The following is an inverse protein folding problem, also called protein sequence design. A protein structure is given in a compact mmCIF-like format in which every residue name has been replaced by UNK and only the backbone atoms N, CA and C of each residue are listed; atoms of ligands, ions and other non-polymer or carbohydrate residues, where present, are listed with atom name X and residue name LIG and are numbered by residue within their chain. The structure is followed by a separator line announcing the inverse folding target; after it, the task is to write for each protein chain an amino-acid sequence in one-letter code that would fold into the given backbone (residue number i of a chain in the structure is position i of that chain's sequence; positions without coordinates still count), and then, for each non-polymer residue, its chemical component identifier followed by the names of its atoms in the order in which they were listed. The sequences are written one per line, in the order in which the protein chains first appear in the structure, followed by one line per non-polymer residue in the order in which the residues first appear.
data_IF_597697056031
#
_entry.id   IF_597697056031
#
_cell.length_a   1.000
_cell.length_b   1.000
_cell.length_c   1.000
_cell.angle_alpha   90.00
_cell.angle_beta   90.00
_cell.angle_gamma   90.00
#
_symmetry.space_group_name_H-M   'P 1'
#
loop_
_entity.id
_entity.type
_entity.pdbx_description
1 polymer ?
#
# COMPACT_ATOMS: atom_id res chain seq x y z
N UNK A 1 46.46 -0.08 50.00
CA UNK A 1 46.82 -1.22 48.88
C UNK A 1 45.62 -1.51 47.81
N UNK A 2 44.69 -2.08 48.87
CA UNK A 2 43.18 -2.09 47.43
C UNK A 2 42.80 -1.39 47.29
N UNK A 3 42.30 0.05 47.85
CA UNK A 3 41.81 1.39 47.17
C UNK A 3 42.73 1.66 45.84
N UNK A 4 44.21 1.04 45.63
CA UNK A 4 45.15 2.20 44.63
C UNK A 4 45.03 1.33 43.35
N UNK A 5 44.79 -0.29 43.77
CA UNK A 5 44.58 -1.42 42.91
C UNK A 5 43.60 -0.87 42.10
N UNK A 6 42.26 -0.68 43.24
CA UNK A 6 40.58 -0.79 42.66
C UNK A 6 40.88 0.63 41.65
N UNK A 7 41.09 1.68 42.38
CA UNK A 7 41.49 2.42 41.57
C UNK A 7 42.35 2.99 39.86
N UNK A 8 43.30 1.64 39.82
CA UNK A 8 44.12 1.22 38.29
C UNK A 8 43.11 0.76 37.54
N UNK A 9 42.10 -0.32 37.81
CA UNK A 9 41.30 -0.92 37.44
C UNK A 9 40.35 -0.22 36.48
N UNK A 10 39.64 0.75 37.83
CA UNK A 10 39.00 1.58 37.12
C UNK A 10 39.28 2.43 35.90
N UNK A 11 40.34 3.21 36.18
CA UNK A 11 41.20 3.79 35.02
C UNK A 11 41.62 2.94 34.00
N UNK A 12 41.29 1.47 33.95
CA UNK A 12 41.75 0.66 32.59
C UNK A 12 40.53 0.69 31.86
N UNK A 13 39.34 0.66 32.66
CA UNK A 13 37.90 0.81 31.78
C UNK A 13 37.72 1.45 30.41
N UNK A 14 38.04 0.95 29.31
CA UNK A 14 37.24 1.62 28.31
C UNK A 14 36.59 2.71 28.21
N UNK A 15 35.06 2.21 28.92
CA UNK A 15 33.94 3.04 29.53
C UNK A 15 34.25 4.51 30.35
N UNK A 16 35.32 4.15 31.43
CA UNK A 16 36.03 5.05 32.24
C UNK A 16 36.84 6.37 31.16
N UNK A 17 37.62 5.89 30.09
CA UNK A 17 38.06 7.04 29.13
C UNK A 17 37.31 7.75 28.04
N UNK A 18 36.04 6.68 27.70
CA UNK A 18 35.33 7.46 26.80
C UNK A 18 34.18 8.47 27.38
N UNK A 19 33.74 8.08 29.10
CA UNK A 19 32.86 8.77 29.47
C UNK A 19 33.90 10.43 29.95
N UNK A 20 35.05 9.96 30.50
CA UNK A 20 36.17 11.40 30.50
C UNK A 20 36.23 11.86 29.02
N UNK A 21 36.28 11.12 28.08
CA UNK A 21 36.66 12.53 26.59
C UNK A 21 35.31 13.01 26.77
N UNK A 22 34.06 12.12 26.69
CA UNK A 22 32.47 13.26 26.20
C UNK A 22 32.61 14.65 27.23
N UNK A 23 32.81 14.04 28.35
CA UNK A 23 33.08 15.21 29.48
C UNK A 23 33.87 16.47 29.20
N UNK A 24 34.76 16.22 28.73
CA UNK A 24 36.04 17.27 28.02
C UNK A 24 35.71 17.71 26.82
N UNK A 25 35.32 17.28 26.18
CA UNK A 25 34.89 17.59 24.54
C UNK A 25 33.00 17.26 24.55
N UNK A 26 32.41 17.81 25.20
CA UNK A 26 31.00 17.82 24.68
C UNK A 26 30.15 18.04 23.48
N UNK A 27 30.87 19.49 23.30
CA UNK A 27 30.44 19.82 21.40
C UNK A 27 30.74 19.15 20.65
N UNK A 28 32.12 18.56 20.74
CA UNK A 28 32.28 17.33 19.33
C UNK A 28 32.13 16.55 18.85
N UNK A 29 31.37 15.81 20.90
CA UNK A 29 30.48 14.42 20.63
C UNK A 29 29.61 15.27 20.38
N UNK A 30 28.65 16.32 20.38
CA UNK A 30 27.03 16.26 20.02
C UNK A 30 27.44 16.92 18.67
N UNK A 31 28.53 17.56 17.86
CA UNK A 31 28.49 17.39 16.65
C UNK A 31 28.56 16.40 15.59
N UNK A 32 29.72 15.30 16.17
CA UNK A 32 29.72 14.05 15.84
C UNK A 32 28.39 13.06 15.84
N UNK A 33 27.82 12.76 16.83
CA UNK A 33 26.65 12.98 16.49
C UNK A 33 25.23 13.22 16.13
N UNK A 34 25.01 14.59 15.90
CA UNK A 34 24.00 15.68 15.32
C UNK A 34 24.70 15.35 13.62
N UNK A 35 25.93 15.16 13.09
CA UNK A 35 26.27 14.66 12.21
C UNK A 35 26.41 13.55 11.18
N UNK A 36 26.39 12.20 12.35
CA UNK A 36 26.13 10.85 11.64
C UNK A 36 24.15 10.78 12.06
N UNK A 37 23.40 11.77 12.58
CA UNK A 37 22.06 11.35 12.81
C UNK A 37 21.13 12.02 11.92
N UNK A 38 21.29 13.44 11.48
CA UNK A 38 20.77 13.89 10.51
C UNK A 38 20.68 13.53 9.29
N UNK A 39 21.74 12.86 8.87
CA UNK A 39 21.57 12.01 7.30
C UNK A 39 20.19 10.92 7.68
N UNK A 40 20.61 10.42 8.47
CA UNK A 40 19.19 9.28 9.01
C UNK A 40 17.69 9.57 8.95
N UNK A 41 17.87 11.04 9.71
CA UNK A 41 16.96 11.51 9.88
C UNK A 41 15.99 12.15 8.34
N UNK A 42 16.87 12.77 7.54
CA UNK A 42 16.41 13.56 5.93
C UNK A 42 16.28 12.29 5.29
N UNK A 43 17.02 10.59 5.68
CA UNK A 43 16.58 9.84 5.07
C UNK A 43 15.10 8.89 5.00
N UNK A 44 14.99 9.17 6.32
CA UNK A 44 13.45 8.36 6.86
C UNK A 44 12.22 8.68 5.52
N UNK A 45 12.00 10.18 5.63
CA UNK A 45 11.09 10.21 4.45
C UNK A 45 10.85 9.43 3.25
N UNK A 46 12.58 8.82 2.83
CA UNK A 46 12.72 8.17 1.62
C UNK A 46 12.68 7.02 1.84
N UNK A 47 12.57 6.23 3.01
CA UNK A 47 12.71 4.83 3.67
C UNK A 47 11.08 4.03 2.51
N UNK A 48 11.85 3.71 1.18
CA UNK A 48 10.91 2.20 0.67
C UNK A 48 10.38 1.74 1.70
N UNK A 49 8.86 1.85 2.11
CA UNK A 49 7.88 0.34 2.52
C UNK A 49 7.55 -0.32 1.67
N UNK A 50 8.48 -1.54 1.06
CA UNK A 50 7.70 -2.58 0.58
C UNK A 50 7.45 -3.47 1.43
N UNK A 51 6.00 -3.69 0.91
CA UNK A 51 5.21 -4.74 1.77
C UNK A 51 5.80 -5.87 1.34
N UNK A 52 6.36 -7.00 1.44
CA UNK A 52 6.62 -8.10 0.90
C UNK A 52 5.92 -9.27 1.44
N UNK A 53 4.80 -9.79 1.74
CA UNK A 53 4.06 -10.73 2.21
C UNK A 53 5.08 -11.70 2.37
N UNK A 54 5.85 -12.24 1.20
CA UNK A 54 6.66 -13.38 1.40
C UNK A 54 8.34 -13.06 2.57
N UNK A 55 8.07 -11.79 3.50
CA UNK A 55 9.28 -11.48 4.47
C UNK A 55 8.27 -12.18 5.76
N UNK A 56 7.30 -12.59 5.97
CA UNK A 56 6.51 -13.27 6.85
C UNK A 56 6.26 -14.80 6.83
N UNK A 57 6.72 -15.20 5.86
CA UNK A 57 6.33 -16.75 5.79
C UNK A 57 8.33 -17.25 5.47
N UNK A 58 8.38 -18.66 5.97
CA UNK A 58 10.24 -19.04 5.89
C UNK A 58 10.13 -18.98 4.21
N UNK A 59 11.46 -18.66 3.89
CA UNK A 59 11.41 -18.34 2.76
C UNK A 59 11.85 -19.77 2.05
N UNK A 60 12.05 -20.59 2.78
CA UNK A 60 12.24 -22.02 2.67
C UNK A 60 11.00 -22.97 2.13
N UNK A 61 9.94 -22.28 2.58
CA UNK A 61 8.57 -22.99 3.08
C UNK A 61 8.23 -23.24 1.31
N UNK A 62 7.31 -24.78 1.14
CA UNK A 62 7.01 -25.43 0.29
C UNK A 62 5.73 -24.35 -0.59
N UNK A 63 5.34 -23.44 0.62
CA UNK A 63 4.35 -22.27 -0.09
C UNK A 63 4.97 -21.46 -0.62
N UNK A 64 5.90 -20.68 -0.27
CA UNK A 64 6.69 -19.54 -1.18
C UNK A 64 7.44 -20.09 -2.19
N UNK A 65 8.16 -21.61 -2.41
CA UNK A 65 8.02 -21.92 -3.88
C UNK A 65 7.16 -22.02 -4.85
N UNK A 66 5.99 -23.05 -4.39
CA UNK A 66 4.50 -22.63 -5.08
C UNK A 66 4.56 -21.30 -6.03
N UNK A 67 4.23 -20.17 -4.69
CA UNK A 67 3.87 -19.02 -5.24
C UNK A 67 4.67 -18.05 -6.09
N UNK A 68 6.09 -18.46 -5.81
CA UNK A 68 6.73 -18.02 -7.21
C UNK A 68 7.31 -19.15 -8.27
N UNK A 69 6.93 -20.06 -8.22
CA UNK A 69 6.68 -21.01 -9.25
C UNK A 69 5.05 -20.63 -10.16
N UNK A 70 3.67 -20.11 -9.43
CA UNK A 70 2.90 -19.82 -9.92
C UNK A 70 3.30 -18.15 -10.77
N UNK A 71 4.20 -17.48 -10.27
CA UNK A 71 4.22 -16.03 -10.66
C UNK A 71 5.16 -16.43 -12.42
N UNK A 72 5.81 -17.05 -11.92
CA UNK A 72 6.68 -17.40 -13.36
C UNK A 72 6.07 -17.58 -14.51
N UNK A 73 5.06 -18.91 -14.48
CA UNK A 73 3.86 -19.27 -15.16
C UNK A 73 3.44 -18.26 -15.74
N UNK A 74 2.48 -17.17 -14.66
CA UNK A 74 1.48 -16.91 -14.61
C UNK A 74 1.57 -15.37 -15.01
N UNK A 75 3.07 -15.20 -14.35
CA UNK A 75 3.50 -13.24 -14.65
C UNK A 75 3.14 -12.86 -12.96
N UNK A 76 3.67 -11.89 -12.53
CA UNK A 76 3.86 -11.47 -10.76
C UNK A 76 2.82 -10.86 -10.44
N UNK A 77 1.88 -10.61 -11.42
CA UNK A 77 0.18 -10.23 -10.57
C UNK A 77 -0.64 -10.71 -10.57
N UNK A 78 -0.18 -11.90 -11.35
CA UNK A 78 -1.57 -12.84 -11.42
C UNK A 78 -1.67 -13.57 -10.06
N UNK A 79 -1.44 -13.75 -9.40
CA UNK A 79 -1.06 -13.80 -8.07
C UNK A 79 -2.17 -13.17 -7.04
N UNK A 80 -1.99 -11.95 -7.34
CA UNK A 80 -2.47 -10.86 -6.73
C UNK A 80 -3.53 -9.64 -7.69
N UNK A 81 -4.58 -10.30 -8.15
CA UNK A 81 -4.86 -9.55 -9.10
C UNK A 81 -5.89 -8.04 -7.86
N UNK A 82 -6.35 -7.22 -8.66
CA UNK A 82 -7.28 -6.17 -8.22
C UNK A 82 -8.68 -6.58 -9.26
N UNK A 83 -9.47 -5.77 -8.00
CA UNK A 83 -10.95 -5.71 -8.55
C UNK A 83 -11.24 -3.84 -8.86
N UNK A 84 -11.39 -4.05 -9.98
CA UNK A 84 -12.73 -2.39 -10.03
C UNK A 84 -14.10 -3.27 -10.01
N UNK A 85 -14.52 -2.61 -9.03
CA UNK A 85 -16.61 -2.73 -8.93
C UNK A 85 -17.00 -1.25 -9.58
N UNK A 86 -17.83 -1.53 -10.19
CA UNK A 86 -18.54 -0.67 -10.75
C UNK A 86 -20.14 -0.70 -10.19
N UNK A 87 -20.11 0.04 -9.02
CA UNK A 87 -21.71 -0.09 -8.90
C UNK A 87 -22.61 1.77 -9.51
N UNK A 88 -23.52 1.10 -9.98
CA UNK A 88 -25.02 1.71 -10.34
C UNK A 88 -25.91 2.73 -9.79
N UNK A 89 -26.04 1.61 -8.42
CA UNK A 89 -27.24 1.49 -7.42
C UNK A 89 -28.75 1.65 -8.38
N UNK A 90 -28.56 0.98 -9.15
CA UNK A 90 -29.81 0.61 -9.84
C UNK A 90 -29.98 -1.12 -10.59
N UNK A 91 -30.89 -1.64 -9.85
CA UNK A 91 -31.21 -2.93 -10.10
C UNK A 91 -31.35 -3.58 -11.36
N UNK A 92 -30.68 -4.28 -12.21
CA UNK A 92 -30.48 -4.66 -13.59
C UNK A 92 -29.94 -3.68 -14.56
N UNK A 93 -29.05 -2.70 -14.32
CA UNK A 93 -29.03 -1.76 -15.21
C UNK A 93 -27.61 -2.25 -15.43
N UNK A 94 -26.88 -3.18 -14.98
CA UNK A 94 -25.57 -3.94 -15.66
C UNK A 94 -26.23 -4.13 -16.99
N UNK A 95 -27.39 -5.25 -17.45
CA UNK A 95 -27.50 -5.49 -18.19
C UNK A 95 -27.92 -4.32 -19.48
N UNK A 96 -28.20 -3.25 -19.35
CA UNK A 96 -28.31 -1.91 -19.81
C UNK A 96 -27.31 -1.37 -21.01
N UNK A 97 -27.95 -1.01 -22.51
CA UNK A 97 -26.73 -0.41 -22.95
C UNK A 97 -25.87 0.43 -22.93
N UNK A 98 -26.65 1.62 -22.17
CA UNK A 98 -26.16 2.56 -20.99
C UNK A 98 -25.02 2.15 -20.01
N UNK A 99 -24.98 1.44 -19.07
CA UNK A 99 -23.95 0.53 -18.43
C UNK A 99 -22.89 0.43 -19.27
N UNK A 100 -23.14 -0.43 -20.28
CA UNK A 100 -22.33 -1.06 -21.25
C UNK A 100 -21.48 0.53 -21.43
N UNK A 101 -22.32 1.04 -22.56
CA UNK A 101 -21.20 2.32 -23.45
C UNK A 101 -20.67 3.34 -21.62
N UNK A 102 -21.34 3.14 -20.69
CA UNK A 102 -20.48 3.98 -19.46
C UNK A 102 -19.06 3.25 -18.98
N UNK A 103 -19.40 2.01 -18.89
CA UNK A 103 -18.25 1.17 -18.61
C UNK A 103 -17.14 1.27 -19.16
N UNK A 104 -17.08 1.09 -21.10
CA UNK A 104 -16.00 1.27 -21.56
C UNK A 104 -15.58 2.56 -21.54
N UNK A 105 -16.08 3.87 -21.46
CA UNK A 105 -15.74 5.06 -20.90
C UNK A 105 -15.01 5.41 -19.97
N UNK A 106 -15.48 4.49 -19.14
CA UNK A 106 -15.00 4.87 -17.36
C UNK A 106 -13.08 3.61 -17.88
N UNK A 107 -13.27 2.80 -18.56
CA UNK A 107 -12.12 1.66 -18.48
C UNK A 107 -11.18 2.54 -19.63
N UNK A 108 -11.78 3.15 -20.41
CA UNK A 108 -10.51 4.34 -22.03
C UNK A 108 -10.37 5.04 -20.92
N UNK A 109 -10.87 5.10 -19.75
CA UNK A 109 -10.67 6.98 -18.87
C UNK A 109 -9.55 6.40 -17.94
N UNK A 110 -9.39 5.42 -17.44
CA UNK A 110 -8.97 5.12 -16.50
C UNK A 110 -7.62 4.50 -17.17
N UNK A 111 -7.79 3.67 -18.34
CA UNK A 111 -6.11 2.96 -18.88
C UNK A 111 -5.27 4.47 -19.30
N UNK A 112 -6.08 5.51 -20.02
CA UNK A 112 -5.58 6.48 -20.44
C UNK A 112 -4.93 6.86 -19.16
N UNK A 113 -5.15 7.41 -18.05
CA UNK A 113 -4.77 8.16 -16.99
C UNK A 113 -3.58 7.39 -16.06
N UNK A 114 -3.87 5.76 -15.68
CA UNK A 114 -3.01 5.43 -15.38
C UNK A 114 -2.19 4.43 -16.41
N UNK A 115 -1.18 4.78 -17.51
CA UNK A 115 -0.71 4.00 -18.41
C UNK A 115 0.08 2.98 -17.91
N UNK A 116 0.31 2.73 -16.71
CA UNK A 116 0.95 1.33 -15.73
C UNK A 116 0.34 0.01 -16.43
N UNK A 117 -0.89 0.00 -16.48
CA UNK A 117 -1.65 -1.18 -16.59
C UNK A 117 -2.47 -0.96 -18.04
N UNK A 118 -1.63 -1.65 -18.89
CA UNK A 118 -2.95 -1.81 -20.58
C UNK A 118 -3.98 -2.42 -20.30
N UNK A 119 -4.85 -1.78 -21.08
CA UNK A 119 -6.18 -2.67 -21.16
C UNK A 119 -6.15 -4.12 -21.69
N UNK A 120 -5.25 -5.01 -22.01
CA UNK A 120 -5.15 -6.29 -22.33
C UNK A 120 -5.30 -6.92 -21.03
N UNK A 121 -4.61 -6.00 -19.82
CA UNK A 121 -4.36 -6.85 -18.78
C UNK A 121 -6.13 -7.13 -17.41
N UNK A 122 -7.18 -6.25 -18.10
CA UNK A 122 -8.52 -6.17 -17.56
C UNK A 122 -9.32 -7.46 -18.11
N UNK A 123 -9.78 -7.91 -17.40
CA UNK A 123 -11.27 -8.79 -17.35
C UNK A 123 -12.50 -8.70 -16.51
N UNK A 124 -13.69 -8.92 -17.20
CA UNK A 124 -14.77 -8.74 -17.02
C UNK A 124 -15.96 -8.80 -17.81
N UNK A 125 -17.29 -8.84 -17.30
CA UNK A 125 -18.50 -8.90 -18.15
C UNK A 125 -18.59 -8.34 -19.52
N UNK A 126 -17.40 -7.18 -19.65
CA UNK A 126 -17.34 -6.45 -21.12
C UNK A 126 -15.77 -6.27 -21.86
N UNK A 127 -15.21 -7.26 -21.21
CA UNK A 127 -13.82 -6.89 -21.57
C UNK A 127 -12.78 -7.86 -21.58
N UNK A 128 -12.58 -8.95 -22.22
CA UNK A 128 -11.63 -9.97 -21.93
C UNK A 128 -10.43 -9.60 -22.54
N UNK A 129 -9.28 -9.75 -22.39
CA UNK A 129 -7.94 -9.90 -22.89
C UNK A 129 -7.76 -8.84 -23.93
N UNK A 130 -8.19 -7.42 -23.12
CA UNK A 130 -8.10 -5.92 -24.01
C UNK A 130 -9.44 -5.76 -25.19
N UNK A 131 -10.18 -6.80 -25.71
CA UNK A 131 -11.11 -6.62 -26.45
C UNK A 131 -12.60 -6.31 -25.93
N UNK A 132 -13.30 -5.66 -25.99
CA UNK A 132 -14.88 -5.01 -25.59
C UNK A 132 -15.56 -5.97 -26.41
N UNK A 133 -16.31 -6.82 -25.69
CA UNK A 133 -17.32 -7.51 -25.95
C UNK A 133 -18.43 -6.83 -26.58
N UNK A 134 -18.84 -6.45 -27.99
CA UNK A 134 -19.87 -5.93 -27.92
C UNK A 134 -21.42 -6.14 -27.64
N UNK A 135 -22.81 -5.38 -27.62
CA UNK A 135 -23.61 -5.10 -27.14
C UNK A 135 -24.43 -7.08 -27.72
N UNK A 136 -24.35 -6.92 -28.96
CA UNK A 136 -25.03 -8.25 -30.15
C UNK A 136 -24.27 -9.58 -29.26
N UNK A 137 -22.85 -9.35 -29.21
CA UNK A 137 -22.25 -10.32 -28.62
C UNK A 137 -22.63 -11.29 -27.47
N UNK A 138 -22.89 -9.88 -26.37
CA UNK A 138 -23.41 -10.33 -24.88
C UNK A 138 -24.43 -11.10 -24.93
N UNK A 139 -25.65 -10.44 -25.85
CA UNK A 139 -26.92 -10.90 -25.97
C UNK A 139 -26.77 -12.35 -26.54
N UNK A 140 -25.79 -12.99 -27.67
CA UNK A 140 -25.26 -13.96 -28.27
C UNK A 140 -25.26 -14.93 -27.30
N UNK A 141 -24.02 -14.59 -26.56
CA UNK A 141 -23.46 -15.28 -25.59
C UNK A 141 -24.30 -15.73 -24.29
N UNK A 142 -25.15 -15.03 -23.88
CA UNK A 142 -26.35 -15.05 -23.31
C UNK A 142 -27.26 -16.17 -22.78
N UNK A 143 -27.98 -15.94 -24.34
CA UNK A 143 -28.72 -16.76 -25.00
C UNK A 143 -28.01 -17.81 -25.48
N UNK A 144 -27.11 -18.27 -25.84
CA UNK A 144 -26.68 -19.50 -26.92
C UNK A 144 -26.52 -20.66 -25.53
N UNK A 145 -26.46 -21.75 -26.12
CA UNK A 145 -26.22 -23.21 -25.81
C UNK A 145 -25.03 -23.56 -26.42
N UNK A 146 -23.86 -22.98 -26.42
CA UNK A 146 -22.53 -23.49 -26.31
C UNK A 146 -21.70 -23.39 -25.63
N UNK A 147 -19.79 -23.97 -25.24
CA UNK A 147 -19.61 -24.04 -24.60
C UNK A 147 -18.80 -22.51 -24.10
N UNK A 148 -18.90 -21.72 -25.54
CA UNK A 148 -18.46 -20.32 -24.98
C UNK A 148 -19.62 -19.08 -24.21
N UNK A 149 -20.53 -19.71 -24.83
CA UNK A 149 -22.25 -19.45 -24.11
C UNK A 149 -22.32 -19.47 -22.23
N UNK A 150 -21.79 -20.95 -22.01
CA UNK A 150 -21.49 -21.29 -21.05
C UNK A 150 -20.56 -20.65 -20.12
N UNK A 151 -19.37 -20.84 -20.87
CA UNK A 151 -18.68 -19.71 -19.79
C UNK A 151 -18.82 -18.37 -19.71
N UNK A 152 -18.77 -17.94 -20.82
CA UNK A 152 -19.64 -16.51 -20.44
C UNK A 152 -20.49 -16.19 -19.45
N UNK A 153 -21.81 -16.62 -18.76
CA UNK A 153 -22.47 -16.89 -18.08
C UNK A 153 -21.77 -17.35 -16.79
N UNK A 154 -20.99 -18.32 -16.52
CA UNK A 154 -20.20 -18.17 -15.92
C UNK A 154 -19.11 -17.02 -15.39
N UNK A 155 -18.79 -16.48 -15.86
CA UNK A 155 -17.69 -15.12 -16.22
C UNK A 155 -18.84 -14.22 -15.50
N UNK A 156 -19.73 -14.38 -15.97
CA UNK A 156 -21.20 -13.60 -15.80
C UNK A 156 -21.39 -13.06 -14.34
N UNK A 157 -21.87 -14.73 -13.40
CA UNK A 157 -22.16 -15.08 -12.23
C UNK A 157 -21.13 -14.54 -11.39
N UNK A 158 -19.61 -14.60 -11.35
CA UNK A 158 -18.85 -14.50 -10.76
C UNK A 158 -18.26 -12.81 -10.44
N UNK A 159 -18.54 -12.61 -11.52
CA UNK A 159 -18.78 -10.75 -12.17
C UNK A 159 -19.65 -9.65 -11.97
N UNK A 160 -20.94 -10.44 -12.00
CA UNK A 160 -21.98 -9.20 -11.77
C UNK A 160 -23.16 -9.82 -10.87
N UNK A 161 -23.16 -8.35 -9.57
CA UNK A 161 -23.89 -8.69 -8.25
C UNK A 161 -25.40 -9.63 -9.06
N UNK A 162 -25.85 -10.28 -8.06
CA UNK A 162 -27.45 -10.97 -8.53
C UNK A 162 -28.32 -10.31 -8.79
N UNK A 163 -28.54 -9.15 -8.20
CA UNK A 163 -29.81 -7.75 -8.72
C UNK A 163 -29.08 -6.85 -9.70
N UNK A 164 -27.84 -7.01 -10.23
CA UNK A 164 -26.93 -6.48 -11.67
C UNK A 164 -27.28 -5.24 -11.42
N UNK A 165 -27.04 -4.76 -10.00
CA UNK A 165 -26.14 -3.44 -9.95
C UNK A 165 -24.94 -2.95 -9.95
N UNK A 166 -24.31 -3.80 -9.56
CA UNK A 166 -22.72 -3.99 -9.46
C UNK A 166 -22.22 -4.86 -10.59
N UNK A 167 -20.94 -4.04 -11.06
CA UNK A 167 -20.35 -5.14 -11.49
C UNK A 167 -18.73 -5.23 -11.77
N UNK A 168 -18.22 -6.15 -11.48
CA UNK A 168 -16.41 -6.36 -10.83
C UNK A 168 -16.10 -5.96 -12.40
N UNK A 169 -14.46 -5.66 -12.42
CA UNK A 169 -13.62 -6.22 -13.68
C UNK A 169 -12.14 -6.75 -12.97
N UNK A 170 -11.40 -7.60 -13.14
CA UNK A 170 -10.41 -8.37 -12.67
C UNK A 170 -8.98 -7.33 -13.77
N UNK A 171 -8.16 -6.83 -12.45
CA UNK A 171 -7.18 -6.31 -13.31
C UNK A 171 -6.09 -7.18 -12.68
N UNK A 172 -5.15 -7.67 -13.64
CA UNK A 172 -3.97 -9.03 -13.33
C UNK A 172 -2.82 -7.54 -14.03
N UNK A 173 -1.88 -6.45 -12.89
CA UNK A 173 -0.92 -5.87 -13.38
C UNK A 173 0.58 -6.62 -13.43
N UNK A 174 1.40 -6.14 -14.44
CA UNK A 174 2.65 -6.99 -15.40
C UNK A 174 3.62 -7.14 -14.54
N UNK A 175 3.65 -6.88 -12.99
CA UNK A 175 4.54 -6.19 -11.83
C UNK A 175 3.75 -7.18 -10.90
N UNK A 176 4.89 -7.21 -9.65
CA UNK A 176 4.62 -7.59 -8.41
C UNK A 176 3.38 -6.69 -7.75
N UNK A 177 1.64 -7.70 -7.48
CA UNK A 177 0.79 -6.54 -6.96
C UNK A 177 0.83 -5.99 -5.54
N UNK A 178 2.02 -6.39 -4.90
CA UNK A 178 2.39 -6.08 -3.72
C UNK A 178 3.38 -5.22 -3.44
N UNK A 179 4.68 -4.88 -4.58
CA UNK A 179 5.31 -4.19 -4.93
C UNK A 179 5.92 -2.67 -4.39
N UNK A 180 6.91 -2.36 -4.66
CA UNK A 180 6.39 -0.49 -4.56
C UNK A 180 5.77 -0.13 -5.79
N UNK A 181 5.82 -0.55 -6.95
CA UNK A 181 5.24 -0.34 -8.36
C UNK A 181 3.52 -0.43 -7.97
N UNK A 182 3.13 -1.28 -7.16
CA UNK A 182 1.73 -1.64 -6.40
C UNK A 182 1.09 -0.14 -5.71
N UNK A 183 2.22 0.38 -4.71
CA UNK A 183 1.24 1.04 -4.01
C UNK A 183 1.43 2.38 -5.08
N UNK A 184 2.07 2.81 -5.79
CA UNK A 184 2.41 3.96 -7.07
C UNK A 184 0.97 3.64 -7.49
N UNK A 185 0.89 2.36 -8.35
CA UNK A 185 -0.82 2.03 -8.89
C UNK A 185 -1.65 2.38 -8.43
N UNK A 186 -1.59 2.25 -7.30
CA UNK A 186 -3.15 1.69 -5.99
C UNK A 186 -3.63 3.49 -5.87
N UNK A 187 -2.75 4.24 -5.49
CA UNK A 187 -2.70 5.79 -5.14
C UNK A 187 -2.97 6.82 -6.64
N UNK A 188 -2.33 6.54 -7.76
CA UNK A 188 -2.58 7.21 -9.39
C UNK A 188 -3.75 6.48 -9.56
N UNK A 189 -4.33 4.66 -9.80
CA UNK A 189 -5.37 4.63 -9.82
C UNK A 189 -7.13 5.37 -9.30
N UNK A 190 -6.80 5.15 -7.50
CA UNK A 190 -7.78 5.98 -6.66
C UNK A 190 -7.87 7.40 -7.26
N UNK A 191 -6.78 8.04 -7.47
CA UNK A 191 -6.84 9.71 -7.78
C UNK A 191 -7.46 9.31 -9.40
N UNK A 192 -7.34 8.58 -9.80
CA UNK A 192 -8.08 8.56 -11.37
C UNK A 192 -9.60 8.06 -11.27
N UNK A 193 -9.73 7.63 -10.15
CA UNK A 193 -11.25 6.93 -10.15
C UNK A 193 -12.14 8.24 -9.53
N UNK A 194 -11.75 8.63 -8.84
CA UNK A 194 -12.30 10.05 -7.60
C UNK A 194 -12.34 11.11 -8.89
N UNK A 195 -11.30 11.63 -10.18
CA UNK A 195 -11.70 12.29 -11.27
C UNK A 195 -12.47 11.71 -12.12
N UNK A 196 -13.02 10.24 -12.28
CA UNK A 196 -14.01 9.83 -13.48
C UNK A 196 -15.60 10.50 -13.37
N UNK A 197 -16.13 10.94 -12.32
CA UNK A 197 -17.21 11.35 -12.54
C UNK A 197 -17.04 13.11 -13.01
N UNK A 198 -15.78 14.02 -13.38
CA UNK A 198 -15.51 15.04 -13.93
C UNK A 198 -15.43 14.60 -15.45
N UNK A 199 -14.97 13.42 -15.40
CA UNK A 199 -14.46 13.31 -16.88
C UNK A 199 -15.61 12.32 -17.46
N UNK A 200 -16.29 11.56 -17.06
CA UNK A 200 -17.52 10.83 -17.69
C UNK A 200 -18.44 11.64 -16.86
N UNK A 201 -19.50 12.49 -17.26
CA UNK A 201 -20.44 13.33 -16.55
C UNK A 201 -21.24 12.01 -16.17
N UNK A 202 -21.68 11.51 -17.68
CA UNK A 202 -23.13 10.47 -17.25
C UNK A 202 -22.83 8.97 -15.93
N UNK A 203 -21.99 9.05 -15.08
CA UNK A 203 -21.25 8.21 -14.76
C UNK A 203 -21.08 9.05 -12.98
N UNK A 204 -22.05 10.03 -12.56
CA UNK A 204 -21.89 10.89 -11.36
C UNK A 204 -22.06 9.73 -9.95
N UNK A 205 -23.87 9.18 -10.91
CA UNK A 205 -24.30 8.22 -9.24
C UNK A 205 -23.68 7.51 -9.16
N UNK A 206 -22.66 6.30 -9.94
CA UNK A 206 -21.69 5.45 -10.00
C UNK A 206 -21.19 5.65 -9.02
N UNK A 207 -20.68 4.20 -7.63
CA UNK A 207 -19.85 4.32 -6.85
C UNK A 207 -18.67 3.52 -7.43
N UNK A 208 -17.22 3.81 -7.80
CA UNK A 208 -16.19 3.53 -8.10
C UNK A 208 -15.08 2.88 -7.31
N UNK A 209 -14.56 1.36 -6.83
CA UNK A 209 -13.69 1.37 -5.96
C UNK A 209 -12.69 0.28 -6.36
N UNK A 210 -11.57 0.66 -5.71
CA UNK A 210 -10.69 -0.25 -6.18
C UNK A 210 -10.47 -1.35 -5.21
N UNK A 211 -10.50 -2.81 -5.13
CA UNK A 211 -10.21 -3.98 -4.14
C UNK A 211 -9.13 -4.75 -4.68
N UNK A 212 -9.00 -5.81 -3.70
CA UNK A 212 -7.55 -6.59 -4.00
C UNK A 212 -7.32 -6.93 -2.84
N UNK A 213 -6.28 -7.66 -2.24
CA UNK A 213 -5.15 -7.82 -1.07
C UNK A 213 -4.12 -6.90 -1.25
N UNK A 214 -3.93 -6.39 -1.70
CA UNK A 214 -3.12 -5.77 -1.80
C UNK A 214 -3.69 -4.30 -2.02
N UNK A 215 -4.74 -3.53 -2.22
CA UNK A 215 -4.83 -2.19 -1.90
C UNK A 215 -5.57 -2.58 -0.57
N UNK A 216 -6.32 -3.54 0.20
CA UNK A 216 -6.23 -3.41 1.87
C UNK A 216 -4.94 -3.84 2.63
N UNK A 217 -3.75 -3.90 1.73
CA UNK A 217 -2.51 -3.80 2.70
C UNK A 217 -2.00 -1.94 2.41
N UNK A 218 -2.27 -1.56 1.46
CA UNK A 218 -1.98 0.00 0.99
C UNK A 218 -2.53 0.40 2.18
N UNK A 219 -3.80 0.00 2.46
CA UNK A 219 -5.23 1.07 3.12
C UNK A 219 -4.63 0.84 4.82
N UNK A 220 -4.33 -0.09 5.23
CA UNK A 220 -3.46 -0.30 6.32
C UNK A 220 -2.76 0.13 6.48
N UNK A 221 -1.59 0.40 5.56
CA UNK A 221 -0.36 0.93 5.77
C UNK A 221 -0.79 2.54 5.62
N UNK A 222 -1.82 2.99 5.34
CA UNK A 222 -1.82 4.51 5.16
C UNK A 222 -2.35 4.86 5.99
N UNK A 223 -3.74 3.58 7.21
CA UNK A 223 -3.75 3.93 8.65
C UNK A 223 -2.33 4.10 9.16
N UNK A 224 -1.42 3.13 9.13
CA UNK A 224 -0.71 3.05 10.33
C UNK A 224 0.54 4.23 9.57
N UNK A 225 0.96 4.67 8.90
CA UNK A 225 1.44 5.99 8.36
C UNK A 225 0.97 7.01 9.13
N UNK A 226 -0.19 7.01 8.90
CA UNK A 226 -1.05 8.49 9.40
C UNK A 226 -1.29 8.40 10.73
N UNK A 227 -1.73 7.32 11.77
CA UNK A 227 -1.43 7.12 13.06
C UNK A 227 -0.29 7.02 13.56
N UNK A 228 0.45 6.98 13.30
CA UNK A 228 2.58 7.13 13.84
C UNK A 228 2.98 8.31 14.28
N UNK A 229 3.09 8.96 13.35
CA UNK A 229 2.94 10.95 13.99
C UNK A 229 2.12 10.67 15.44
N UNK A 230 0.94 10.80 15.14
CA UNK A 230 0.29 10.87 16.71
C UNK A 230 0.26 9.64 17.18
N UNK A 231 1.06 8.97 17.72
CA UNK A 231 1.01 7.55 18.46
C UNK A 231 2.45 8.25 19.25
N UNK A 232 3.63 8.89 18.35
CA UNK A 232 4.94 9.40 19.05
C UNK A 232 4.48 10.42 19.40
N UNK A 233 3.83 11.57 19.12
CA UNK A 233 3.19 12.95 19.43
C UNK A 233 2.82 12.78 21.28
N UNK A 234 1.74 11.46 21.16
CA UNK A 234 1.29 11.47 22.80
C UNK A 234 1.90 10.61 23.55
N UNK A 235 2.57 9.74 22.74
CA UNK A 235 3.28 9.08 23.53
C UNK A 235 4.69 9.67 24.60
N UNK A 236 5.40 10.73 23.51
CA UNK A 236 6.34 11.90 23.86
C UNK A 236 5.85 12.36 24.83
N UNK A 237 4.50 13.25 25.09
CA UNK A 237 4.02 14.29 25.75
C UNK A 237 3.49 13.67 27.44
N UNK A 238 3.20 12.40 26.78
CA UNK A 238 3.00 11.44 28.24
C UNK A 238 4.71 11.24 28.93
N UNK A 239 5.74 11.16 28.13
CA UNK A 239 7.39 10.66 28.64
C UNK A 239 7.36 11.96 29.48
N UNK A 240 7.29 13.41 28.64
CA UNK A 240 7.52 14.56 29.08
C UNK A 240 6.99 14.88 30.29
N UNK A 241 5.77 14.62 30.19
CA UNK A 241 4.61 15.15 31.50
C UNK A 241 5.77 14.31 32.86
N UNK A 242 5.66 12.97 32.71
CA UNK A 242 6.09 12.30 34.03
C UNK A 242 7.60 12.93 34.13
N UNK A 243 9.07 12.70 33.17
CA UNK A 243 9.83 13.68 33.47
C UNK A 243 9.88 14.85 34.40
N UNK A 244 8.81 16.11 33.81
CA UNK A 244 8.94 17.27 34.11
C UNK A 244 8.56 17.31 35.55
N UNK A 245 7.57 16.09 35.78
CA UNK A 245 7.02 16.31 37.36
C UNK A 245 8.10 15.64 38.41
N UNK A 246 8.83 14.48 37.71
CA UNK A 246 9.51 13.48 38.85
C UNK A 246 10.45 14.85 38.85
N UNK A 247 11.53 15.46 37.99
CA UNK A 247 12.60 16.40 38.30
C UNK A 247 12.30 17.48 38.91
N UNK A 248 10.79 18.03 39.00
CA UNK A 248 10.30 19.38 38.83
C UNK A 248 10.70 20.24 37.97
N UNK A 249 11.40 20.56 36.95
CA UNK A 249 12.09 21.27 36.17
C UNK A 249 11.90 20.62 34.53
N UNK A 250 11.46 21.34 33.93
CA UNK A 250 11.27 21.71 32.55
C UNK A 250 12.34 21.22 31.39
N UNK A 251 13.43 21.82 32.22
CA UNK A 251 14.43 22.01 30.86
C UNK A 251 15.02 20.26 31.38
N UNK A 252 15.39 19.32 32.22
CA UNK A 252 16.03 18.46 32.22
C UNK A 252 14.99 17.39 31.16
N UNK A 253 13.86 17.66 30.84
CA UNK A 253 12.69 16.56 29.76
C UNK A 253 12.87 17.27 28.60
N UNK A 254 13.57 18.70 27.83
CA UNK A 254 14.11 19.28 27.05
C UNK A 254 15.48 19.16 26.37
N UNK A 255 16.20 18.89 27.18
CA UNK A 255 17.25 17.94 27.18
C UNK A 255 17.36 16.58 26.89
N UNK A 256 16.71 15.91 27.19
CA UNK A 256 16.39 14.39 26.97
C UNK A 256 15.59 14.41 25.74
N UNK A 257 15.02 15.60 24.81
CA UNK A 257 14.28 15.39 23.52
C UNK A 257 15.98 15.60 23.15
N UNK A 258 16.25 16.44 23.53
CA UNK A 258 17.65 17.02 22.75
C UNK A 258 18.98 15.93 22.25
N UNK A 259 18.62 14.89 23.34
CA UNK A 259 19.59 13.79 23.40
C UNK A 259 18.71 12.67 22.64
N UNK A 260 17.74 12.23 22.59
CA UNK A 260 16.81 11.16 21.96
C UNK A 260 16.48 11.65 20.36
N UNK A 261 16.22 12.42 19.97
CA UNK A 261 15.80 13.63 18.94
C UNK A 261 17.12 13.48 17.91
N UNK A 262 18.28 12.90 18.27
CA UNK A 262 19.52 12.98 17.70
C UNK A 262 20.34 11.55 17.80
#
# INVERSE_FOLDING_TARGET
YTDAMARDAQNRSWFFRFAKYVNRNPVTVICIVLGAGIPFIVALPNLELSFNLLSFVPSNSAAVKTILDLRSLWGEGATNPYFLAIDTHIPGHVKSRAFWRQSREILLYLNHSVPLVPLRHYSGVRLVEGTFISDYLRDFLLAADTDAGHAYKEMWKQTVDPHGQAAFFTITVPFDGMGQMALEFIRSYRSALDDVPNAVPHVRNYTLNLYGGASSQVDMLDVVSNGLPLMGLVTFGVIMLIVATAFRSLVLPLIFIIAMGY
#
